data_IF_162238689312
#
_entry.id   IF_162238689312
#
_cell.length_a   1.000
_cell.length_b   1.000
_cell.length_c   1.000
_cell.angle_alpha   90.00
_cell.angle_beta   90.00
_cell.angle_gamma   90.00
#
_symmetry.space_group_name_H-M   'P 1'
#
loop_
_entity.id
_entity.type
_entity.pdbx_description
1 polymer ?
#
# COMPACT_ATOMS: atom_id res chain seq x y z
N UNK A 1 32.46 22.69 -39.49
CA UNK A 1 31.04 22.54 -39.05
C UNK A 1 31.29 21.92 -37.48
N UNK A 2 30.89 22.92 -36.69
CA UNK A 2 30.97 22.11 -34.72
C UNK A 2 30.09 21.22 -34.95
N UNK A 3 30.86 20.15 -34.48
CA UNK A 3 29.87 19.51 -33.69
C UNK A 3 29.18 19.40 -32.55
N UNK A 4 27.51 19.10 -33.05
CA UNK A 4 26.59 19.79 -31.85
C UNK A 4 26.39 18.64 -30.59
N UNK A 5 27.20 18.93 -29.88
CA UNK A 5 27.19 17.86 -28.64
C UNK A 5 25.61 18.35 -27.48
N UNK A 6 24.83 17.36 -27.49
CA UNK A 6 23.26 18.15 -26.96
C UNK A 6 24.07 17.68 -25.61
N UNK A 7 23.46 18.00 -25.01
CA UNK A 7 23.41 18.34 -22.99
C UNK A 7 23.41 17.40 -22.49
N UNK A 8 24.48 16.37 -21.94
CA UNK A 8 24.10 15.18 -21.17
C UNK A 8 23.21 15.04 -19.75
N UNK A 9 21.80 15.73 -20.21
CA UNK A 9 20.94 15.68 -19.15
C UNK A 9 19.78 15.24 -19.21
N UNK A 10 20.31 14.07 -18.39
CA UNK A 10 19.13 12.89 -18.32
C UNK A 10 18.65 13.11 -17.00
N UNK A 11 17.36 13.97 -16.89
CA UNK A 11 16.39 13.55 -15.50
C UNK A 11 15.50 12.69 -15.78
N UNK A 12 15.34 11.92 -14.80
CA UNK A 12 14.25 10.48 -14.60
C UNK A 12 13.64 11.52 -13.61
N UNK A 13 11.96 11.27 -14.21
CA UNK A 13 11.24 12.11 -12.73
C UNK A 13 11.29 11.41 -11.61
N UNK A 14 11.78 11.68 -10.96
CA UNK A 14 11.28 10.82 -9.27
C UNK A 14 10.31 11.49 -9.05
N UNK A 15 9.69 10.31 -8.42
CA UNK A 15 8.16 10.85 -7.82
C UNK A 15 8.85 10.91 -6.57
N UNK A 16 8.45 11.97 -5.96
CA UNK A 16 8.90 12.44 -4.33
C UNK A 16 7.37 12.71 -3.61
N UNK A 17 6.72 12.35 -2.74
CA UNK A 17 6.09 12.57 -1.59
C UNK A 17 6.24 13.64 -0.67
N UNK A 18 5.79 14.59 -0.13
CA UNK A 18 6.77 15.70 0.70
C UNK A 18 5.46 15.52 2.02
N UNK A 19 4.60 14.52 2.34
CA UNK A 19 3.87 14.45 3.28
C UNK A 19 3.41 12.95 3.45
N UNK A 20 3.38 12.60 4.76
CA UNK A 20 2.79 11.14 5.09
C UNK A 20 1.37 11.03 6.05
N UNK A 21 0.59 10.87 5.98
CA UNK A 21 -0.53 10.32 7.03
C UNK A 21 -0.50 9.27 7.33
N UNK A 22 -1.70 8.80 8.41
CA UNK A 22 -1.68 7.41 8.95
C UNK A 22 -3.32 7.28 8.69
N UNK A 23 -3.46 5.92 8.26
CA UNK A 23 -5.08 5.69 7.76
C UNK A 23 -5.54 5.11 9.23
N UNK A 24 -6.90 5.43 9.80
CA UNK A 24 -7.09 4.55 10.54
C UNK A 24 -8.26 3.87 9.90
N UNK A 25 -7.94 2.25 10.35
CA UNK A 25 -8.74 0.92 9.89
C UNK A 25 -8.96 0.13 11.30
N UNK A 26 -10.44 -0.60 10.53
CA UNK A 26 -10.38 -1.84 11.91
C UNK A 26 -10.68 -2.88 10.93
N UNK A 27 -10.07 -3.72 11.57
CA UNK A 27 -9.99 -5.37 10.82
C UNK A 27 -10.99 -6.28 11.69
N UNK A 28 -11.51 -7.41 10.94
CA UNK A 28 -12.23 -8.33 11.70
C UNK A 28 -12.09 -10.10 10.01
N UNK A 29 -12.68 -10.80 10.50
CA UNK A 29 -12.44 -12.24 9.91
C UNK A 29 -13.80 -11.40 8.78
N UNK A 30 -14.24 -10.52 8.67
CA UNK A 30 -15.23 -10.40 7.71
C UNK A 30 -14.00 -9.05 6.85
N UNK A 31 -14.54 -9.34 5.39
CA UNK A 31 -13.61 -8.27 4.55
C UNK A 31 -13.94 -7.35 4.93
N UNK A 32 -12.77 -5.66 4.93
CA UNK A 32 -13.47 -4.86 5.30
C UNK A 32 -12.49 -3.46 4.38
N UNK A 33 -12.54 -2.44 4.58
CA UNK A 33 -12.76 -1.31 3.58
C UNK A 33 -10.92 -0.80 4.81
N UNK A 34 -9.58 -0.81 4.56
CA UNK A 34 -8.84 -0.64 4.94
C UNK A 34 -8.11 0.56 4.93
N UNK A 35 -8.07 0.87 3.05
CA UNK A 35 -7.82 1.93 3.03
C UNK A 35 -8.01 2.50 1.90
N UNK A 36 -8.93 3.90 2.12
CA UNK A 36 -9.57 4.61 0.79
C UNK A 36 -9.26 4.82 -0.35
N UNK A 37 -10.00 4.73 -1.42
CA UNK A 37 -9.04 5.07 -2.97
C UNK A 37 -8.94 6.76 -2.64
N UNK A 38 -7.34 6.71 -2.81
CA UNK A 38 -6.54 8.22 -3.01
C UNK A 38 -6.31 8.47 -5.03
N UNK A 39 -6.28 9.46 -5.47
CA UNK A 39 -5.70 9.45 -7.04
C UNK A 39 -4.71 10.43 -6.27
N UNK A 40 -3.98 10.95 -5.22
CA UNK A 40 -2.56 11.22 -5.29
C UNK A 40 -1.74 10.50 -4.89
N UNK A 41 -2.19 9.27 -4.42
CA UNK A 41 -1.22 8.35 -3.08
C UNK A 41 -0.07 7.86 -4.28
N UNK A 42 1.23 8.24 -3.39
CA UNK A 42 2.55 8.26 -4.34
C UNK A 42 3.41 6.82 -3.57
N UNK A 43 2.44 6.55 -2.27
CA UNK A 43 3.23 5.26 -1.87
C UNK A 43 2.12 5.30 -0.63
N UNK A 44 2.55 3.51 -0.01
CA UNK A 44 1.56 2.89 0.55
C UNK A 44 2.40 1.89 1.54
N UNK A 45 2.60 2.00 2.95
CA UNK A 45 2.67 0.95 3.71
C UNK A 45 1.87 0.49 4.67
N UNK A 46 2.00 -1.00 5.05
CA UNK A 46 1.04 -1.04 5.84
C UNK A 46 2.20 -2.81 6.54
N UNK A 47 2.27 -2.20 8.30
CA UNK A 47 2.71 -3.05 9.33
C UNK A 47 1.68 -3.62 10.24
N UNK A 48 2.24 -4.85 10.13
CA UNK A 48 1.25 -6.08 10.89
C UNK A 48 1.49 -6.05 12.15
N UNK A 49 0.71 -5.04 13.28
CA UNK A 49 1.07 -5.15 14.82
C UNK A 49 0.64 -6.95 15.51
N UNK A 50 -0.48 -6.78 14.37
CA UNK A 50 -1.20 -8.16 15.01
C UNK A 50 -0.75 -9.43 15.38
N UNK A 51 -1.17 -10.29 16.52
CA UNK A 51 -0.57 -11.74 16.76
C UNK A 51 -0.73 -12.20 15.76
N UNK A 52 -1.63 -12.24 14.27
CA UNK A 52 -2.54 -13.08 13.14
C UNK A 52 -2.16 -12.70 11.80
N UNK A 53 -1.93 -13.30 11.21
CA UNK A 53 -2.05 -13.17 9.49
C UNK A 53 -2.93 -12.18 8.82
N UNK A 54 -2.53 -10.99 8.65
CA UNK A 54 -3.02 -10.35 7.88
C UNK A 54 -3.54 -10.64 6.28
N UNK A 55 -4.17 -10.76 5.60
CA UNK A 55 -5.10 -10.84 4.08
C UNK A 55 -5.20 -9.23 3.63
N UNK A 56 -4.82 -9.21 2.46
CA UNK A 56 -4.93 -7.78 1.87
C UNK A 56 -5.23 -8.04 0.22
N UNK A 57 -5.96 -7.68 -0.03
CA UNK A 57 -6.40 -7.28 -1.76
C UNK A 57 -7.08 -5.46 -2.11
N UNK A 58 -7.06 -5.39 -3.20
CA UNK A 58 -7.26 -4.18 -4.04
C UNK A 58 -9.29 -4.49 -4.35
N UNK A 59 -9.46 -6.27 -4.25
CA UNK A 59 -10.43 -6.11 -4.39
C UNK A 59 -11.75 -6.66 -3.16
N UNK A 60 -12.75 -6.14 -2.73
CA UNK A 60 -13.49 -6.41 -1.90
C UNK A 60 -14.15 -7.25 -1.46
N UNK A 61 -13.74 -8.37 -2.17
CA UNK A 61 -13.89 -10.16 -2.17
C UNK A 61 -12.66 -10.73 -1.18
N UNK A 62 -11.99 -10.10 -0.95
CA UNK A 62 -10.55 -10.52 -0.13
C UNK A 62 -11.16 -11.62 0.98
N UNK A 63 -10.50 -12.56 0.86
CA UNK A 63 -10.79 -14.51 2.01
C UNK A 63 -9.30 -14.57 2.74
N UNK A 64 -9.44 -15.42 3.58
CA UNK A 64 -8.12 -15.54 4.11
C UNK A 64 -7.97 -16.81 2.75
N UNK A 65 -8.47 -17.04 1.92
CA UNK A 65 -8.09 -17.99 0.85
C UNK A 65 -7.69 -17.44 -0.32
N UNK A 66 -8.18 -16.55 -0.82
CA UNK A 66 -8.55 -15.70 -2.25
C UNK A 66 -7.64 -13.92 -1.89
N UNK A 67 -7.02 -13.80 -1.74
CA UNK A 67 -5.97 -12.47 -1.25
C UNK A 67 -4.85 -11.88 -2.43
N UNK A 68 -4.46 -11.14 -2.64
CA UNK A 68 -3.45 -10.77 -3.24
C UNK A 68 -2.37 -10.76 -2.28
N UNK A 69 -1.94 -10.38 -1.07
CA UNK A 69 -1.04 -11.08 -0.21
C UNK A 69 -1.08 -11.68 1.19
N UNK A 70 -0.73 -12.25 1.53
CA UNK A 70 -0.64 -12.38 3.36
C UNK A 70 0.97 -12.28 3.55
N UNK A 71 0.50 -10.97 4.68
CA UNK A 71 1.44 -10.64 6.01
C UNK A 71 0.91 -10.79 7.29
N UNK A 72 2.56 -12.22 7.63
CA UNK A 72 2.17 -12.61 8.95
C UNK A 72 2.31 -11.38 10.14
N UNK A 73 1.95 -11.85 11.26
CA UNK A 73 2.21 -11.19 12.38
C UNK A 73 3.89 -10.41 12.65
N UNK A 74 3.95 -9.35 12.71
CA UNK A 74 5.41 -8.36 12.83
C UNK A 74 5.98 -8.41 11.10
N UNK A 75 4.89 -8.75 9.92
CA UNK A 75 5.11 -8.69 8.69
C UNK A 75 4.99 -6.90 8.21
N UNK A 76 5.81 -6.86 6.87
CA UNK A 76 5.44 -5.72 6.35
C UNK A 76 5.19 -5.47 4.73
N UNK A 77 4.22 -4.91 4.51
CA UNK A 77 4.20 -4.59 3.00
C UNK A 77 4.41 -3.30 2.29
N UNK A 78 5.24 -2.99 1.31
CA UNK A 78 4.97 -2.06 0.81
C UNK A 78 4.32 -1.88 -0.82
N UNK A 79 3.94 -0.81 -1.64
CA UNK A 79 3.76 -0.93 -2.60
C UNK A 79 4.44 -0.86 -3.70
N UNK A 80 4.81 -1.10 -5.02
CA UNK A 80 5.54 -1.13 -5.81
C UNK A 80 5.60 -0.10 -6.40
N UNK A 81 6.89 0.63 -6.34
CA UNK A 81 7.76 1.97 -6.62
C UNK A 81 7.57 2.16 -8.30
N UNK A 82 6.83 1.16 -8.76
CA UNK A 82 6.89 1.61 -10.64
C UNK A 82 5.42 1.88 -11.19
N UNK A 83 4.51 1.11 -9.92
CA UNK A 83 3.15 1.52 -10.62
C UNK A 83 2.21 1.19 -9.18
N UNK A 84 2.08 2.26 -8.73
CA UNK A 84 0.91 2.89 -7.17
C UNK A 84 -0.50 2.81 -7.97
N UNK A 85 -0.99 1.83 -7.33
CA UNK A 85 -2.59 1.56 -7.33
C UNK A 85 -3.15 2.87 -6.50
N UNK A 86 -3.85 3.35 -6.97
CA UNK A 86 -4.78 4.39 -6.30
C UNK A 86 -6.39 4.13 -6.18
N UNK A 87 -6.39 3.09 -6.00
CA UNK A 87 -8.13 2.24 -5.07
C UNK A 87 -8.07 2.19 -4.02
N UNK A 88 -8.97 1.59 -3.74
CA UNK A 88 -9.60 1.04 -1.99
C UNK A 88 -8.45 -0.74 -2.50
N UNK A 89 -7.88 -0.46 -0.59
CA UNK A 89 -7.49 -1.85 -0.61
C UNK A 89 -8.95 -2.02 0.73
N UNK A 90 -8.74 -3.77 0.36
CA UNK A 90 -9.65 -4.39 2.00
C UNK A 90 -8.79 -5.24 2.59
N UNK A 91 -9.36 -5.77 3.72
CA UNK A 91 -8.73 -6.67 4.71
C UNK A 91 -9.74 -7.33 5.31
N UNK A 92 -8.75 -8.62 5.64
CA UNK A 92 -9.27 -9.52 6.74
C UNK A 92 -7.82 -9.99 7.32
N UNK A 93 -8.42 -10.65 8.57
CA UNK A 93 -7.48 -11.40 9.45
C UNK A 93 -8.32 -12.49 9.70
N UNK A 94 -7.27 -13.56 10.23
CA UNK A 94 -7.05 -14.65 10.49
C UNK A 94 -8.52 -15.36 11.40
N UNK A 95 -8.76 -14.35 12.64
CA UNK A 95 -9.85 -14.28 13.77
C UNK A 95 -9.62 -13.18 14.36
N UNK A 96 -10.46 -12.46 15.06
CA UNK A 96 -10.38 -11.88 15.57
C UNK A 96 -10.87 -10.36 15.41
N UNK A 97 -10.68 -9.57 16.34
CA UNK A 97 -10.76 -7.81 15.66
C UNK A 97 -9.54 -7.53 16.03
N UNK A 98 -9.27 -5.86 15.33
CA UNK A 98 -7.78 -5.43 15.65
C UNK A 98 -7.66 -4.50 14.36
N UNK A 99 -6.98 -3.76 15.02
CA UNK A 99 -6.05 -2.32 13.98
C UNK A 99 -4.57 -2.56 13.12
N UNK A 100 -4.10 -2.56 12.10
CA UNK A 100 -2.61 -2.48 11.72
C UNK A 100 -2.03 -0.94 11.35
N UNK A 101 -1.12 -0.66 11.29
CA UNK A 101 -0.26 0.90 11.18
C UNK A 101 -0.21 1.06 9.71
N UNK A 102 -1.12 1.81 8.96
CA UNK A 102 -1.11 1.67 7.47
C UNK A 102 -0.06 3.54 7.37
N UNK A 103 1.26 3.66 6.89
CA UNK A 103 1.23 5.05 6.06
C UNK A 103 0.52 5.37 4.77
N UNK A 104 0.47 6.62 4.53
CA UNK A 104 -0.11 6.78 3.16
C UNK A 104 1.04 8.09 2.74
N UNK A 105 1.45 7.50 1.60
CA UNK A 105 2.60 9.03 1.08
C UNK A 105 1.61 9.74 0.03
N UNK A 106 1.91 11.14 0.29
CA UNK A 106 1.31 12.16 -1.21
C UNK A 106 1.87 13.37 -1.49
#
# INVERSE_FOLDING_TARGET
MPLYNPPATFSLPVDTSSSASEITNSLSSTASEIVPANTNRKGLTIFNILNQTLFIDALAGVTTTNYMVAIPAGGFYELPANKIYTGHFYGVIASGTGSVEIREFV
#
